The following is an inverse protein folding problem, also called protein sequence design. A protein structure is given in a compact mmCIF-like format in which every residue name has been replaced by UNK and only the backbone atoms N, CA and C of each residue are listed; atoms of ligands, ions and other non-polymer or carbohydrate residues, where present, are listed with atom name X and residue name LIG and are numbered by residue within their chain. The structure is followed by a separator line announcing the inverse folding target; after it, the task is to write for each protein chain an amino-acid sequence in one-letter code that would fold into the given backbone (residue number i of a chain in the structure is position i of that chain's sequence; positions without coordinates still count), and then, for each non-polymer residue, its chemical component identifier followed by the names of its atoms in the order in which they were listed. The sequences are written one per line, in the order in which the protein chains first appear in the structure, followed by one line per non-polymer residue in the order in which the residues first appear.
data_IF_716582766157
#
_entry.id   IF_716582766157
#
_cell.length_a   1.000
_cell.length_b   1.000
_cell.length_c   1.000
_cell.angle_alpha   90.00
_cell.angle_beta   90.00
_cell.angle_gamma   90.00
#
_symmetry.space_group_name_H-M   'P 1'
#
loop_
_entity.id
_entity.type
_entity.pdbx_description
1 polymer ?
#
# COMPACT_ATOMS: atom_id res chain seq x y z
N UNK A 1 -7.85 -15.77 -21.63
CA UNK A 1 -6.97 -15.99 -21.22
C UNK A 1 -6.38 -15.21 -20.14
N UNK A 2 -6.56 -15.30 -18.90
CA UNK A 2 -6.45 -14.22 -17.92
C UNK A 2 -4.24 -13.96 -18.25
N UNK A 3 -4.27 -12.84 -17.84
CA UNK A 3 -2.58 -12.51 -18.34
C UNK A 3 -2.09 -13.29 -17.27
N UNK A 4 -0.47 -13.66 -17.79
CA UNK A 4 0.25 -14.47 -16.66
C UNK A 4 0.42 -13.56 -15.91
N UNK A 5 0.77 -12.26 -15.71
CA UNK A 5 1.48 -11.81 -14.54
C UNK A 5 -0.09 -11.23 -13.56
N UNK A 6 -1.29 -11.13 -13.82
CA UNK A 6 -2.27 -11.04 -13.45
C UNK A 6 -2.65 -12.44 -12.69
N UNK A 7 -1.82 -13.71 -12.87
CA UNK A 7 -2.19 -15.20 -12.64
C UNK A 7 -1.58 -15.05 -11.26
N UNK A 8 -0.17 -14.16 -11.46
CA UNK A 8 1.19 -14.21 -10.84
C UNK A 8 0.83 -13.67 -9.49
N UNK A 9 0.37 -12.03 -9.79
CA UNK A 9 0.31 -11.47 -8.76
C UNK A 9 -1.02 -11.77 -7.69
N UNK A 10 -1.88 -12.70 -8.44
CA UNK A 10 -3.05 -13.03 -7.51
C UNK A 10 -2.63 -13.72 -6.36
N UNK A 11 -1.75 -14.76 -7.55
CA UNK A 11 -0.61 -15.71 -6.15
C UNK A 11 -0.06 -15.22 -5.21
N UNK A 12 0.30 -13.85 -5.28
CA UNK A 12 1.68 -13.14 -4.54
C UNK A 12 0.47 -12.65 -3.20
N UNK A 13 -0.37 -11.98 -4.05
CA UNK A 13 -1.72 -11.32 -3.11
C UNK A 13 -2.37 -12.03 -2.23
N UNK A 14 -2.76 -13.38 -2.63
CA UNK A 14 -3.43 -14.53 -1.97
C UNK A 14 -2.05 -15.61 -0.88
N UNK A 15 -1.08 -15.34 -1.13
CA UNK A 15 -0.14 -16.22 0.06
C UNK A 15 -0.33 -15.39 0.73
N UNK A 16 -0.27 -15.73 2.61
CA UNK A 16 -0.45 -15.57 3.68
C UNK A 16 0.41 -14.95 3.93
N UNK A 17 1.15 -15.37 4.07
CA UNK A 17 2.81 -14.95 4.36
C UNK A 17 3.10 -12.99 3.92
N UNK A 18 2.90 -12.93 2.99
CA UNK A 18 2.90 -11.49 1.96
C UNK A 18 2.05 -10.47 1.70
N UNK A 19 0.62 -10.99 1.52
CA UNK A 19 -0.57 -10.39 1.16
C UNK A 19 -1.52 -10.39 2.62
N UNK A 20 -1.42 -9.02 2.96
CA UNK A 20 -2.29 -8.58 4.02
C UNK A 20 -3.59 -7.98 3.77
N UNK A 21 -5.15 -8.32 4.75
CA UNK A 21 -5.83 -7.82 4.52
C UNK A 21 -5.80 -6.51 5.49
N UNK A 22 -6.53 -5.43 4.13
CA UNK A 22 -6.87 -4.12 4.62
C UNK A 22 -8.51 -3.57 4.39
N UNK A 23 -8.71 -2.16 4.51
CA UNK A 23 -9.92 -1.75 4.52
C UNK A 23 -9.23 -0.20 3.59
N UNK A 24 -9.49 0.19 2.57
CA UNK A 24 -9.19 1.28 1.83
C UNK A 24 -10.49 2.10 2.13
N UNK A 25 -10.18 3.65 2.15
CA UNK A 25 -11.86 4.83 2.62
C UNK A 25 -10.75 5.19 1.43
N UNK A 26 -11.97 5.92 0.63
CA UNK A 26 -11.63 7.54 -0.15
C UNK A 26 -12.49 8.10 0.35
N UNK A 27 -11.76 9.61 0.60
CA UNK A 27 -12.26 10.63 1.35
C UNK A 27 -13.88 11.20 0.61
N UNK A 28 -14.35 11.11 2.12
CA UNK A 28 -16.05 10.91 1.46
C UNK A 28 -16.52 9.86 0.60
N UNK A 29 -15.43 8.81 0.58
CA UNK A 29 -16.17 7.60 -0.03
C UNK A 29 -16.76 6.26 1.10
N UNK A 30 -16.94 5.46 0.13
CA UNK A 30 -17.58 4.30 0.89
C UNK A 30 -16.58 2.73 1.06
N UNK A 31 -16.28 2.57 2.44
CA UNK A 31 -14.76 1.97 2.77
C UNK A 31 -14.74 0.44 1.72
N UNK A 32 -13.84 -0.40 1.08
CA UNK A 32 -13.41 -0.91 0.05
C UNK A 32 -12.48 -1.93 1.10
N UNK A 33 -12.67 -3.20 0.91
CA UNK A 33 -11.82 -4.33 1.05
C UNK A 33 -10.34 -4.55 0.04
N UNK A 34 -9.50 -4.80 0.59
CA UNK A 34 -8.33 -4.66 -0.80
C UNK A 34 -7.08 -5.49 -0.07
N UNK A 35 -6.76 -6.23 -0.95
CA UNK A 35 -5.24 -7.11 -0.47
C UNK A 35 -4.45 -6.14 -0.57
N UNK A 36 -3.12 -6.38 0.49
CA UNK A 36 -1.82 -5.04 0.45
C UNK A 36 -0.80 -5.74 0.39
N UNK A 37 0.60 -6.13 -0.13
CA UNK A 37 1.42 -6.15 -0.05
C UNK A 37 2.44 -4.99 0.44
N UNK A 38 2.40 -5.42 1.95
CA UNK A 38 3.00 -4.14 2.93
C UNK A 38 4.45 -4.13 2.99
N UNK A 39 5.42 -3.41 2.06
CA UNK A 39 7.04 -3.13 2.95
C UNK A 39 6.95 -1.34 3.53
N UNK A 40 7.26 -2.34 5.03
CA UNK A 40 7.50 -1.02 6.18
C UNK A 40 9.08 -1.85 6.36
N UNK A 41 9.47 -0.51 6.96
CA UNK A 41 11.28 -0.72 7.45
C UNK A 41 10.91 -1.24 9.15
N UNK A 42 11.43 -2.43 9.36
CA UNK A 42 12.05 -3.39 10.53
C UNK A 42 12.24 -2.28 12.00
N UNK A 43 12.73 -1.22 11.35
CA UNK A 43 13.54 -0.37 12.57
C UNK A 43 13.56 1.25 11.87
N UNK A 44 13.88 2.23 12.42
CA UNK A 44 13.59 3.68 12.67
C UNK A 44 15.17 3.55 12.47
N UNK A 45 15.90 4.74 11.59
CA UNK A 45 17.29 4.54 12.10
C UNK A 45 18.07 6.34 12.15
N UNK A 46 18.25 6.26 13.57
CA UNK A 46 19.03 7.85 14.01
C UNK A 46 20.42 7.83 13.75
N UNK A 47 20.67 8.84 13.13
CA UNK A 47 21.82 8.70 13.03
C UNK A 47 22.47 9.94 14.21
N UNK A 48 23.69 9.29 15.14
CA UNK A 48 24.31 10.12 16.75
C UNK A 48 23.94 11.58 16.48
N UNK A 49 24.08 12.04 15.24
CA UNK A 49 24.19 13.79 15.16
C UNK A 49 23.14 14.50 15.06
N UNK A 50 21.85 13.62 15.71
CA UNK A 50 20.63 14.50 15.76
C UNK A 50 20.05 14.67 14.44
N UNK A 51 20.71 14.33 13.52
CA UNK A 51 19.68 13.84 12.17
C UNK A 51 19.44 12.60 12.30
N UNK A 52 18.17 11.64 12.00
CA UNK A 52 17.47 10.55 11.67
C UNK A 52 17.36 10.99 10.15
N UNK A 53 17.45 9.62 9.55
CA UNK A 53 16.48 9.31 7.83
C UNK A 53 15.49 8.80 8.77
N UNK A 54 14.68 9.23 9.05
CA UNK A 54 13.52 7.87 9.68
C UNK A 54 13.19 7.42 7.92
N UNK A 55 13.20 6.32 8.21
CA UNK A 55 12.69 5.32 6.65
C UNK A 55 11.33 5.47 6.33
N UNK A 56 11.18 6.87 5.95
CA UNK A 56 9.77 7.80 6.45
C UNK A 56 8.87 7.17 5.33
N UNK A 57 8.22 6.04 4.88
CA UNK A 57 7.71 5.43 4.12
C UNK A 57 6.87 4.14 4.16
N UNK A 58 6.00 4.02 4.97
CA UNK A 58 4.89 2.42 5.13
C UNK A 58 4.98 2.77 3.78
N UNK A 59 5.28 1.77 2.82
CA UNK A 59 4.83 1.77 1.08
C UNK A 59 3.86 0.31 1.25
N UNK A 60 2.31 0.88 0.60
CA UNK A 60 1.58 -0.28 0.46
C UNK A 60 1.20 -0.52 -1.07
N UNK A 61 1.55 -1.79 -1.46
CA UNK A 61 1.29 -2.00 -2.79
C UNK A 61 -0.50 -2.60 -2.99
N UNK A 62 -1.14 -1.91 -3.77
CA UNK A 62 -2.09 -2.69 -3.89
C UNK A 62 -2.36 -3.04 -5.47
N UNK A 63 -3.19 -4.02 -5.93
CA UNK A 63 -3.81 -4.20 -7.36
C UNK A 63 -4.19 -3.02 -7.72
N UNK A 64 -4.46 -2.71 -8.94
CA UNK A 64 -5.39 -1.87 -9.73
C UNK A 64 -6.36 -2.57 -9.78
N UNK A 65 -6.64 -3.84 -10.17
CA UNK A 65 -8.14 -4.81 -10.23
C UNK A 65 -9.03 -4.73 -8.82
N UNK A 66 -7.80 -4.64 -7.81
CA UNK A 66 -9.36 -4.26 -6.83
C UNK A 66 -9.22 -3.05 -6.49
N UNK A 67 -8.28 -1.97 -6.65
CA UNK A 67 -8.08 -0.66 -6.47
C UNK A 67 -8.43 0.69 -7.59
N UNK A 68 -9.34 1.09 -8.55
CA UNK A 68 -9.25 1.34 -9.76
C UNK A 68 -8.88 2.63 -9.52
N UNK A 69 -9.22 3.22 -8.31
CA UNK A 69 -8.32 5.06 -8.47
C UNK A 69 -7.96 5.02 -6.77
N UNK A 70 -6.76 5.55 -6.52
CA UNK A 70 -6.52 6.30 -5.46
C UNK A 70 -5.76 7.51 -5.43
N UNK A 71 -5.90 8.19 -4.31
CA UNK A 71 -5.98 9.71 -3.97
C UNK A 71 -5.32 9.82 -3.07
N UNK A 72 -4.45 11.03 -2.53
CA UNK A 72 -4.19 11.67 -1.31
C UNK A 72 -5.37 11.95 -0.46
N UNK A 73 -4.82 11.72 0.81
CA UNK A 73 -6.11 12.08 1.75
C UNK A 73 -6.95 10.63 2.00
N UNK A 74 -7.26 9.96 1.42
CA UNK A 74 -7.62 8.47 1.49
C UNK A 74 -7.11 7.71 2.81
N UNK A 75 -7.79 6.86 3.28
CA UNK A 75 -7.07 6.03 4.69
C UNK A 75 -7.53 4.89 3.98
N UNK A 76 -5.77 4.32 4.87
CA UNK A 76 -5.89 2.60 4.21
C UNK A 76 -5.46 1.89 6.06
N UNK A 77 -6.71 0.84 6.33
CA UNK A 77 -6.26 0.28 7.53
C UNK A 77 -5.91 -0.68 7.04
N UNK A 78 -4.75 -1.09 7.98
CA UNK A 78 -3.77 -2.56 7.18
C UNK A 78 -3.62 -3.11 8.75
N UNK A 79 -4.08 -4.30 9.45
CA UNK A 79 -3.39 -5.04 10.82
C UNK A 79 -4.28 -4.30 12.21
N UNK A 80 -5.61 -3.68 11.87
CA UNK A 80 -5.89 -2.48 12.96
C UNK A 80 -5.69 -1.07 13.01
N UNK A 81 -3.87 -1.24 12.55
CA UNK A 81 -3.58 0.06 12.30
C UNK A 81 -3.77 0.98 11.41
N UNK A 82 -4.35 2.06 11.22
CA UNK A 82 -4.80 3.75 10.46
C UNK A 82 -3.72 4.32 9.52
N UNK A 83 -3.80 4.58 8.63
CA UNK A 83 -2.72 5.49 7.76
C UNK A 83 -3.72 5.95 6.93
N UNK A 84 -2.74 7.63 6.58
CA UNK A 84 -3.17 8.17 5.70
C UNK A 84 -2.14 8.11 4.24
N UNK A 85 -2.63 8.32 3.15
CA UNK A 85 -2.27 8.12 1.88
C UNK A 85 -1.86 9.86 1.66
N UNK A 86 -0.20 9.24 1.94
CA UNK A 86 0.56 10.79 1.49
C UNK A 86 0.88 11.08 -0.34
N UNK A 87 0.70 9.78 -1.00
CA UNK A 87 1.29 10.00 -2.36
C UNK A 87 0.98 8.88 -2.80
N UNK A 88 -0.15 9.08 -3.45
CA UNK A 88 -0.54 7.55 -4.85
C UNK A 88 0.32 7.72 -5.88
N UNK A 89 0.90 6.39 -5.68
CA UNK A 89 1.97 6.77 -7.67
C UNK A 89 1.28 4.74 -8.07
N UNK A 90 1.02 5.85 -9.53
CA UNK A 90 0.78 4.77 -10.27
C UNK A 90 2.04 5.21 -11.68
N UNK A 91 3.20 4.57 -12.01
CA UNK A 91 4.43 5.05 -12.76
C UNK A 91 4.20 5.20 -14.21
N UNK A 92 2.83 3.67 -14.59
CA UNK A 92 2.97 3.56 -16.09
C UNK A 92 1.79 3.01 -16.19
N UNK A 93 1.76 3.13 -17.27
CA UNK A 93 0.04 2.03 -17.40
C UNK A 93 0.22 0.82 -17.82
N UNK A 94 1.20 0.41 -17.59
CA UNK A 94 1.53 -1.22 -17.55
C UNK A 94 2.03 -1.52 -16.34
N UNK A 95 2.23 -0.67 -15.16
CA UNK A 95 1.98 -1.40 -13.43
C UNK A 95 0.86 -1.57 -13.49
N UNK A 96 0.22 -2.74 -12.65
CA UNK A 96 -0.66 -3.23 -12.40
C UNK A 96 -1.22 -3.17 -11.49
N UNK A 97 -0.33 -2.36 -10.03
CA UNK A 97 -0.26 -1.94 -9.02
C UNK A 97 0.07 -0.60 -8.43
N UNK A 98 -1.04 -0.26 -7.54
CA UNK A 98 -0.69 1.30 -6.84
C UNK A 98 0.74 1.27 -6.19
N UNK A 99 1.52 2.12 -5.52
CA UNK A 99 2.46 2.61 -4.67
C UNK A 99 1.92 3.42 -4.05
N UNK A 100 1.65 3.24 -2.45
CA UNK A 100 0.86 4.14 -1.69
C UNK A 100 1.92 4.23 -0.96
N UNK A 101 2.61 5.64 -0.41
CA UNK A 101 3.46 6.05 0.63
C UNK A 101 2.41 6.51 1.91
N UNK A 102 2.68 5.66 2.75
CA UNK A 102 1.49 6.30 3.85
C UNK A 102 2.25 6.94 4.86
N UNK A 103 1.51 7.97 6.07
CA UNK A 103 1.64 8.37 7.26
C UNK A 103 0.92 7.46 8.27
N UNK A 104 1.10 7.60 9.34
CA UNK A 104 0.18 6.55 10.55
C UNK A 104 -0.63 8.24 11.09
N UNK A 105 -1.95 7.26 11.38
CA UNK A 105 -3.00 8.43 11.78
C UNK A 105 -2.97 8.51 13.27
#
# INVERSE_FOLDING_TARGET
MPDVFDIALGSLYADPNLGYGGVYTPDGGAPQAVRVLWAQPDKDYSFPNGGGVTARATVARIRVAELAAAAKGDVLVVDGASYLVEKPTRPTKRRREWYLELSPL
#
